data_IF_624621347485
#
_entry.id   IF_624621347485
#
_cell.length_a   1.000
_cell.length_b   1.000
_cell.length_c   1.000
_cell.angle_alpha   90.00
_cell.angle_beta   90.00
_cell.angle_gamma   90.00
#
_symmetry.space_group_name_H-M   'P 1'
#
loop_
_entity.id
_entity.type
_entity.pdbx_description
1 polymer ?
#
# COMPACT_ATOMS: atom_id res chain seq x y z
N UNK A 1 -9.87 -9.04 -4.57
CA UNK A 1 -8.74 -8.41 -4.88
C UNK A 1 -7.06 -9.40 -4.08
N UNK A 2 -6.34 -9.72 -4.54
CA UNK A 2 -6.16 -11.09 -3.87
C UNK A 2 -4.46 -10.01 -2.87
N UNK A 3 -4.77 -8.95 -2.34
CA UNK A 3 -4.08 -7.93 -1.42
C UNK A 3 -4.51 -7.96 -0.08
N UNK A 4 -3.24 -8.40 0.82
CA UNK A 4 -3.30 -7.80 2.36
C UNK A 4 -2.63 -6.73 2.13
N UNK A 5 -3.48 -5.36 2.80
CA UNK A 5 -2.97 -3.97 3.10
C UNK A 5 -2.70 -4.22 4.22
N UNK A 6 -1.27 -3.86 4.25
CA UNK A 6 -0.26 -3.59 5.59
C UNK A 6 0.12 -2.21 5.86
N UNK A 7 -0.26 -2.18 7.16
CA UNK A 7 -0.27 -0.50 7.57
C UNK A 7 0.99 -0.34 8.01
N UNK A 8 1.86 0.25 7.53
CA UNK A 8 3.16 0.94 7.87
C UNK A 8 2.91 1.63 8.80
N UNK A 9 3.38 1.63 10.35
CA UNK A 9 3.64 2.05 11.35
C UNK A 9 4.76 2.91 11.05
N UNK A 10 4.84 3.57 10.20
CA UNK A 10 6.03 4.38 10.82
C UNK A 10 6.32 5.13 12.17
N UNK A 11 6.01 4.87 12.96
CA UNK A 11 5.92 6.40 13.86
C UNK A 11 7.26 5.88 15.03
N UNK A 12 7.87 6.85 14.29
CA UNK A 12 9.12 7.65 14.45
C UNK A 12 9.07 7.80 16.56
N UNK A 13 8.76 7.67 17.66
CA UNK A 13 8.76 8.36 18.81
C UNK A 13 8.56 9.55 18.68
N UNK A 14 7.17 10.04 18.28
CA UNK A 14 6.68 11.75 18.38
C UNK A 14 5.25 11.38 18.49
N UNK A 15 4.62 12.12 19.68
CA UNK A 15 3.04 12.20 19.98
C UNK A 15 2.11 11.23 18.88
N UNK A 16 1.47 10.40 19.47
CA UNK A 16 -0.06 10.06 18.48
C UNK A 16 -1.04 11.13 18.20
N UNK A 17 -0.82 12.18 16.55
CA UNK A 17 -1.71 12.54 16.14
C UNK A 17 -2.42 11.13 15.74
N UNK A 18 -3.70 10.27 16.30
CA UNK A 18 -4.30 9.92 15.10
C UNK A 18 -4.50 10.13 13.77
N UNK A 19 -3.92 9.38 12.95
CA UNK A 19 -3.81 9.59 11.47
C UNK A 19 -4.65 8.66 11.15
N UNK A 20 -5.94 8.81 10.15
CA UNK A 20 -6.73 7.85 9.79
C UNK A 20 -6.13 7.09 9.57
N UNK A 21 -7.14 5.55 9.74
CA UNK A 21 -6.75 4.34 9.38
C UNK A 21 -7.06 4.17 7.85
N UNK A 22 -6.09 3.63 7.02
CA UNK A 22 -6.49 3.05 5.67
C UNK A 22 -7.59 1.88 5.55
N UNK A 23 -9.08 1.73 5.46
CA UNK A 23 -10.42 0.86 5.56
C UNK A 23 -10.36 0.10 4.29
N UNK A 24 -9.88 0.69 3.41
CA UNK A 24 -9.94 0.11 1.69
C UNK A 24 -9.06 0.63 0.79
N UNK A 25 -8.84 -0.09 -0.28
CA UNK A 25 -7.75 0.36 -1.09
C UNK A 25 -7.78 -0.08 -2.54
N UNK A 26 -7.93 0.40 -3.63
CA UNK A 26 -8.01 -0.15 -5.15
C UNK A 26 -6.63 0.27 -5.53
N UNK A 27 -6.18 -0.89 -6.72
CA UNK A 27 -4.78 -0.70 -7.01
C UNK A 27 -5.06 -0.24 -8.66
N UNK A 28 -4.89 0.41 -8.91
CA UNK A 28 -4.89 0.83 -11.11
C UNK A 28 -3.49 0.16 -11.83
N UNK A 29 -3.73 -0.20 -12.53
CA UNK A 29 -2.49 -0.59 -13.46
C UNK A 29 -1.80 -1.79 -13.05
N UNK A 30 -1.78 -2.08 -11.95
CA UNK A 30 -0.86 -3.53 -11.49
C UNK A 30 -0.52 -4.36 -12.60
N UNK A 31 0.82 -4.38 -12.23
CA UNK A 31 1.47 -5.30 -13.17
C UNK A 31 2.40 -6.07 -12.36
N UNK A 32 2.38 -7.54 -12.45
CA UNK A 32 4.10 -8.36 -11.74
C UNK A 32 5.01 -8.58 -12.52
N UNK A 33 5.43 -6.96 -12.38
CA UNK A 33 6.67 -6.26 -13.01
C UNK A 33 7.46 -5.22 -12.22
N UNK A 34 8.75 -5.65 -11.81
CA UNK A 34 9.29 -4.88 -10.93
C UNK A 34 9.75 -3.74 -10.83
N UNK A 35 9.62 -3.05 -10.40
CA UNK A 35 9.74 -1.23 -10.48
C UNK A 35 8.72 -0.64 -11.31
N UNK A 36 7.55 -1.38 -11.57
CA UNK A 36 6.45 -0.87 -12.49
C UNK A 36 5.68 0.30 -11.27
N UNK A 37 5.25 1.31 -12.13
CA UNK A 37 4.44 2.51 -11.57
C UNK A 37 3.01 1.92 -11.54
N UNK A 38 2.38 2.26 -10.53
CA UNK A 38 1.06 1.65 -10.12
C UNK A 38 -0.03 2.98 -9.41
N UNK A 39 -1.03 3.29 -9.42
CA UNK A 39 -1.45 4.10 -8.57
C UNK A 39 -2.74 3.52 -7.85
N UNK A 40 -2.56 3.69 -6.37
CA UNK A 40 -3.48 3.39 -5.27
C UNK A 40 -3.89 4.16 -4.47
N UNK A 41 -5.62 3.79 -5.07
CA UNK A 41 -5.88 5.18 -4.33
C UNK A 41 -6.89 4.00 -2.59
N UNK A 42 -6.92 5.10 -1.83
CA UNK A 42 -6.79 4.61 -0.36
C UNK A 42 -8.25 5.51 0.20
N UNK A 43 -9.31 4.23 0.64
CA UNK A 43 -10.21 5.06 1.50
C UNK A 43 -9.58 4.77 3.07
N UNK A 44 -9.71 5.99 3.56
CA UNK A 44 -9.77 6.39 5.41
C UNK A 44 -10.49 6.02 5.75
N UNK A 45 -10.39 5.90 7.18
CA UNK A 45 -12.26 5.25 8.42
C UNK A 45 -12.61 6.56 8.58
N UNK A 46 -12.02 7.91 8.24
CA UNK A 46 -12.46 9.29 8.26
C UNK A 46 -13.69 9.80 6.82
N UNK A 47 -13.62 8.84 5.89
CA UNK A 47 -13.87 8.62 4.96
C UNK A 47 -13.22 9.51 3.34
N UNK A 48 -11.90 10.26 4.10
CA UNK A 48 -10.91 10.62 2.97
C UNK A 48 -10.76 9.71 2.13
N UNK A 49 -10.17 10.07 0.87
CA UNK A 49 -9.67 9.28 0.00
C UNK A 49 -8.54 10.18 -0.61
N UNK A 50 -7.54 9.52 -0.32
CA UNK A 50 -6.20 9.56 -1.17
C UNK A 50 -5.70 8.61 -2.54
N UNK A 51 -4.73 9.67 -3.32
CA UNK A 51 -4.53 8.76 -4.29
C UNK A 51 -2.79 8.95 -3.88
N UNK A 52 -2.22 7.43 -3.82
CA UNK A 52 -0.77 7.42 -3.27
C UNK A 52 -0.40 6.55 -4.81
N UNK A 53 1.07 7.10 -5.01
CA UNK A 53 1.82 6.82 -6.10
C UNK A 53 2.57 5.36 -5.67
N UNK A 54 1.94 4.03 -6.35
CA UNK A 54 2.61 2.97 -5.86
C UNK A 54 3.94 2.43 -6.76
N UNK A 55 5.29 1.77 -5.97
CA UNK A 55 5.94 1.09 -6.97
C UNK A 55 5.77 -0.71 -6.88
N UNK A 56 5.65 -1.19 -7.79
CA UNK A 56 5.29 -2.89 -7.92
C UNK A 56 7.17 -3.43 -7.29
N UNK A 57 7.10 -4.12 -6.33
CA UNK A 57 7.93 -4.67 -5.71
C UNK A 57 8.00 -6.12 -5.55
N UNK A 58 9.13 -7.15 -6.14
CA UNK A 58 9.24 -8.37 -5.86
C UNK A 58 10.03 -8.61 -4.93
N UNK A 59 10.08 -9.11 -3.83
CA UNK A 59 10.83 -9.48 -2.81
C UNK A 59 11.75 -10.94 -3.44
N UNK A 60 12.98 -10.75 -3.64
CA UNK A 60 14.16 -11.70 -4.26
C UNK A 60 14.02 -12.94 -3.56
N UNK A 61 13.83 -13.16 -2.52
CA UNK A 61 13.84 -14.47 -1.34
C UNK A 61 12.47 -15.85 -1.48
N UNK A 62 11.75 -15.20 -1.71
CA UNK A 62 10.14 -15.96 -1.23
C UNK A 62 9.55 -15.68 -2.68
N UNK A 63 9.89 -14.58 -3.96
CA UNK A 63 9.11 -14.37 -5.11
C UNK A 63 7.78 -13.08 -4.75
N UNK A 64 7.58 -12.89 -3.54
CA UNK A 64 6.44 -12.37 -3.53
C UNK A 64 6.27 -11.26 -3.94
N UNK A 65 5.27 -10.53 -4.50
CA UNK A 65 4.95 -9.12 -5.12
C UNK A 65 4.43 -8.45 -4.00
N UNK A 66 4.55 -6.90 -4.02
CA UNK A 66 4.12 -5.83 -2.93
C UNK A 66 3.69 -5.03 -4.08
N UNK A 67 3.07 -3.53 -3.21
CA UNK A 67 3.19 -2.37 -3.79
C UNK A 67 3.49 -1.53 -2.58
N UNK A 68 4.92 -0.67 -2.70
CA UNK A 68 4.80 0.31 -1.76
C UNK A 68 4.20 1.20 -2.47
N UNK A 69 3.26 2.10 -1.62
CA UNK A 69 2.64 3.64 -1.98
C UNK A 69 2.59 5.14 -1.01
N UNK A 70 3.29 5.85 -1.20
CA UNK A 70 3.33 6.98 -0.97
C UNK A 70 2.64 8.44 -1.07
N UNK A 71 2.37 9.49 -0.80
CA UNK A 71 2.01 10.46 -1.16
C UNK A 71 2.80 11.58 -0.43
N UNK A 72 2.86 12.68 -0.97
CA UNK A 72 3.46 14.29 -0.92
C UNK A 72 3.10 14.40 1.17
N UNK A 73 1.80 14.28 1.01
CA UNK A 73 1.39 14.19 2.57
C UNK A 73 1.86 13.17 4.02
N UNK A 74 2.92 12.25 3.17
CA UNK A 74 3.68 11.10 3.76
C UNK A 74 2.65 9.93 4.66
N UNK A 75 1.36 10.42 3.98
CA UNK A 75 0.50 8.74 4.18
C UNK A 75 1.31 8.01 2.80
N UNK A 76 1.67 6.76 3.66
CA UNK A 76 2.12 5.16 3.00
C UNK A 76 1.04 3.65 3.33
N UNK A 77 0.91 3.43 2.46
CA UNK A 77 0.70 1.85 2.29
C UNK A 77 1.40 0.64 1.78
N UNK A 78 1.47 -0.68 2.68
CA UNK A 78 2.27 -1.49 1.60
C UNK A 78 1.02 -2.55 1.46
N UNK A 79 1.13 -3.11 0.18
CA UNK A 79 0.12 -4.39 0.14
C UNK A 79 0.76 -5.19 -0.78
N UNK A 80 0.24 -6.41 0.37
CA UNK A 80 1.08 -7.91 -0.55
C UNK A 80 0.47 -8.34 -1.25
N UNK A 81 0.77 -8.80 -1.90
CA UNK A 81 -0.04 -9.87 -2.88
C UNK A 81 -0.06 -11.27 -2.35
N UNK A 82 -1.16 -11.68 -1.99
CA UNK A 82 -1.64 -12.84 -1.40
C UNK A 82 -1.63 -13.64 -2.75
N UNK A 83 -0.86 -14.47 -3.48
CA UNK A 83 -1.79 -15.50 -4.66
C UNK A 83 -2.39 -16.49 -3.86
N UNK A 84 -3.82 -16.40 -3.97
CA UNK A 84 -4.77 -17.67 -3.64
C UNK A 84 -4.09 -18.87 -4.34
N UNK A 85 -3.02 -19.79 -4.39
CA UNK A 85 -2.72 -21.01 -4.79
C UNK A 85 -3.56 -21.97 -3.81
N UNK A 86 -4.91 -21.77 -4.02
CA UNK A 86 -5.89 -23.23 -3.98
C UNK A 86 -5.78 -24.25 -5.25
#
# INVERSE_FOLDING_TARGET
MPFELRQLSWHKRRRATEAPKPVSFKVDDFKKQANHFCRVHVTFDNGDVAQLQGRVSQNPVNLTWSVNAINAHGQAVFLKWVDDDA
#
